data_IF_047678514509
#
_entry.id   IF_047678514509
#
_cell.length_a   1.000
_cell.length_b   1.000
_cell.length_c   1.000
_cell.angle_alpha   90.00
_cell.angle_beta   90.00
_cell.angle_gamma   90.00
#
_symmetry.space_group_name_H-M   'P 1'
#
loop_
_entity.id
_entity.type
_entity.pdbx_description
1 polymer ?
#
# COMPACT_ATOMS: atom_id res chain seq x y z
N UNK A 1 3.63 -25.36 -11.17
CA UNK A 1 3.93 -24.34 -12.05
C UNK A 1 2.25 -24.28 -12.66
N UNK A 2 1.30 -24.87 -12.41
CA UNK A 2 -0.12 -25.25 -12.57
C UNK A 2 -0.96 -24.28 -12.06
N UNK A 3 -0.75 -23.60 -11.04
CA UNK A 3 -1.85 -23.10 -10.02
C UNK A 3 -1.80 -21.52 -10.13
N UNK A 4 -1.05 -20.41 -10.78
CA UNK A 4 -1.32 -19.11 -11.18
C UNK A 4 -2.52 -18.76 -12.70
N UNK A 5 -2.85 -20.17 -13.41
CA UNK A 5 -3.55 -19.25 -13.99
C UNK A 5 -5.28 -19.29 -13.67
N UNK A 6 -5.48 -19.84 -12.47
CA UNK A 6 -6.60 -20.19 -12.38
C UNK A 6 -7.40 -18.68 -11.30
N UNK A 7 -6.22 -17.70 -10.94
CA UNK A 7 -7.18 -16.38 -10.91
C UNK A 7 -7.27 -15.09 -12.17
N UNK A 8 -7.04 -15.21 -13.32
CA UNK A 8 -7.42 -14.81 -14.33
C UNK A 8 -9.33 -15.06 -14.94
N UNK A 9 -10.00 -14.67 -14.40
CA UNK A 9 -11.43 -14.38 -14.55
C UNK A 9 -11.47 -14.53 -16.45
N UNK A 10 -11.91 -16.01 -17.07
CA UNK A 10 -11.74 -15.56 -18.74
C UNK A 10 -13.24 -14.80 -18.54
N UNK A 11 -12.77 -13.45 -18.72
CA UNK A 11 -13.96 -13.00 -19.68
C UNK A 11 -13.41 -12.60 -21.21
N UNK A 12 -14.53 -13.18 -22.19
CA UNK A 12 -14.10 -12.99 -23.46
C UNK A 12 -14.08 -12.15 -24.37
N UNK A 13 -13.23 -11.16 -23.91
CA UNK A 13 -12.65 -9.79 -23.95
C UNK A 13 -11.24 -9.32 -24.09
N UNK A 14 -10.58 -9.43 -25.65
CA UNK A 14 -9.02 -9.36 -25.86
C UNK A 14 -8.17 -9.59 -24.63
N UNK A 15 -7.03 -9.78 -25.04
CA UNK A 15 -6.04 -10.49 -24.68
C UNK A 15 -5.00 -9.15 -23.54
N UNK A 16 -6.11 -9.31 -22.50
CA UNK A 16 -5.71 -8.06 -21.50
C UNK A 16 -4.15 -7.76 -21.16
N UNK A 17 -2.98 -7.07 -21.87
CA UNK A 17 -1.75 -7.21 -21.53
C UNK A 17 -1.36 -7.37 -19.97
N UNK A 18 -0.79 -7.61 -19.55
CA UNK A 18 -0.92 -7.39 -18.18
C UNK A 18 0.31 -6.24 -17.60
N UNK A 19 -0.13 -5.52 -16.83
CA UNK A 19 0.73 -4.17 -16.01
C UNK A 19 1.74 -4.45 -15.52
N UNK A 20 2.87 -3.42 -15.69
CA UNK A 20 4.00 -3.70 -14.88
C UNK A 20 4.31 -4.28 -13.27
N UNK A 21 2.71 -4.18 -12.87
CA UNK A 21 3.05 -4.79 -11.20
C UNK A 21 3.01 -6.21 -11.49
N UNK A 22 1.59 -6.54 -12.09
CA UNK A 22 1.48 -7.71 -12.62
C UNK A 22 2.44 -8.88 -13.38
N UNK A 23 2.93 -8.30 -14.14
CA UNK A 23 4.76 -9.21 -14.69
C UNK A 23 5.45 -8.66 -13.56
N UNK A 24 5.58 -8.16 -12.52
CA UNK A 24 7.02 -8.15 -11.47
C UNK A 24 6.02 -9.00 -10.53
N UNK A 25 5.02 -9.15 -9.70
CA UNK A 25 4.42 -10.33 -9.16
C UNK A 25 4.63 -11.75 -10.03
N UNK A 26 4.36 -11.98 -11.03
CA UNK A 26 4.32 -13.07 -12.01
C UNK A 26 5.67 -14.00 -11.44
N UNK A 27 6.70 -12.77 -12.10
CA UNK A 27 8.16 -12.64 -12.03
C UNK A 27 8.98 -13.70 -10.88
N UNK A 28 8.49 -12.61 -10.03
CA UNK A 28 9.61 -12.62 -8.71
C UNK A 28 8.47 -12.89 -7.52
N UNK A 29 7.33 -12.61 -7.63
CA UNK A 29 6.27 -13.37 -6.46
C UNK A 29 6.15 -14.75 -5.95
N UNK A 30 6.33 -15.60 -4.95
CA UNK A 30 6.05 -16.80 -4.55
C UNK A 30 4.87 -16.88 -3.40
N UNK A 31 3.89 -17.97 -4.30
CA UNK A 31 2.40 -18.19 -3.49
C UNK A 31 3.18 -19.58 -2.87
N UNK A 32 3.02 -19.17 -1.54
CA UNK A 32 2.85 -20.04 -0.37
C UNK A 32 1.66 -21.07 -0.11
N UNK A 33 1.36 -22.04 0.29
CA UNK A 33 0.39 -22.96 1.09
C UNK A 33 -0.76 -21.70 1.69
N UNK A 34 -1.84 -22.03 1.64
CA UNK A 34 -2.88 -21.74 2.24
C UNK A 34 -3.07 -20.09 1.24
N UNK A 35 -3.14 -20.00 -0.21
CA UNK A 35 -2.96 -18.72 -0.95
C UNK A 35 -2.36 -17.49 -0.24
N UNK A 36 -0.99 -17.85 0.06
CA UNK A 36 -0.45 -16.48 0.75
C UNK A 36 1.02 -16.30 -0.66
N UNK A 37 0.49 -15.04 -0.92
CA UNK A 37 1.38 -14.36 -2.34
C UNK A 37 2.54 -13.42 -1.22
N UNK A 38 3.49 -13.93 -1.77
CA UNK A 38 5.36 -13.59 -0.59
C UNK A 38 5.71 -12.98 -2.54
N UNK A 39 6.20 -11.27 -1.52
CA UNK A 39 5.98 -9.83 -2.65
C UNK A 39 7.59 -9.48 -1.81
N UNK A 40 8.56 -9.91 -0.63
CA UNK A 40 9.13 -9.65 0.10
C UNK A 40 10.31 -9.42 -0.93
N UNK A 41 10.47 -9.69 -1.64
CA UNK A 41 11.70 -9.45 -2.36
C UNK A 41 11.35 -8.08 -3.21
N UNK A 42 10.35 -7.26 -3.40
CA UNK A 42 10.46 -6.06 -3.80
C UNK A 42 9.53 -4.83 -3.43
N UNK A 43 8.29 -5.44 -2.38
CA UNK A 43 7.66 -4.61 -1.67
C UNK A 43 7.95 -4.27 -0.55
N UNK A 44 7.74 -5.23 0.51
CA UNK A 44 7.88 -4.98 1.83
C UNK A 44 8.94 -5.38 3.00
N UNK A 45 9.49 -5.87 2.27
CA UNK A 45 11.16 -6.24 2.95
C UNK A 45 12.08 -5.42 2.21
N UNK A 46 12.42 -6.22 1.47
CA UNK A 46 13.09 -5.18 0.13
C UNK A 46 12.28 -4.07 -1.00
N UNK A 47 12.69 -3.34 -1.00
CA UNK A 47 11.87 -2.43 -1.81
C UNK A 47 12.73 -1.76 -3.04
N UNK A 48 11.63 -2.17 -3.87
CA UNK A 48 12.20 -1.77 -5.52
C UNK A 48 12.04 -0.58 -5.84
N UNK A 49 12.83 0.31 -5.53
CA UNK A 49 12.63 2.07 -5.79
C UNK A 49 12.00 2.33 -7.33
N UNK A 50 12.42 1.56 -7.83
CA UNK A 50 11.93 1.87 -9.30
C UNK A 50 10.74 1.29 -9.78
N UNK A 51 10.47 0.26 -8.93
CA UNK A 51 8.89 -0.12 -9.20
C UNK A 51 7.56 1.12 -8.42
N UNK A 52 8.32 1.26 -7.30
CA UNK A 52 7.34 2.38 -6.65
C UNK A 52 7.38 3.54 -7.53
N UNK A 53 8.46 4.23 -8.19
CA UNK A 53 8.11 4.78 -8.92
C UNK A 53 7.06 4.93 -10.19
N UNK A 54 7.29 3.94 -10.77
CA UNK A 54 5.98 3.64 -11.66
C UNK A 54 4.67 3.37 -11.29
N UNK A 55 4.60 3.02 -9.86
CA UNK A 55 3.61 2.83 -9.01
C UNK A 55 3.07 4.14 -8.57
N UNK A 56 3.58 5.13 -8.52
CA UNK A 56 3.56 6.36 -8.19
C UNK A 56 2.62 7.10 -9.48
N UNK A 57 3.30 7.15 -10.68
CA UNK A 57 3.12 7.48 -11.89
C UNK A 57 1.67 7.25 -12.11
N UNK A 58 1.51 5.77 -11.71
CA UNK A 58 0.55 5.39 -12.46
C UNK A 58 -1.09 5.95 -11.15
N UNK A 59 -0.52 5.68 -9.76
CA UNK A 59 -1.66 6.83 -8.91
C UNK A 59 -1.66 8.13 -9.02
N UNK A 60 -0.49 8.94 -9.48
CA UNK A 60 -1.10 10.20 -10.10
C UNK A 60 -2.17 9.47 -11.47
N UNK A 61 -1.78 9.17 -11.99
CA UNK A 61 -2.81 9.13 -13.21
C UNK A 61 -4.66 9.00 -12.94
N UNK A 62 -4.31 7.88 -12.02
CA UNK A 62 -5.04 6.99 -11.54
C UNK A 62 -6.29 7.87 -11.10
N UNK A 63 -5.72 9.08 -10.21
CA UNK A 63 -6.16 9.97 -9.23
C UNK A 63 -6.46 11.56 -9.61
N UNK A 64 -5.74 11.79 -10.94
CA UNK A 64 -5.24 12.56 -11.91
C UNK A 64 -6.63 14.16 -11.60
N UNK A 65 -8.16 13.73 -11.54
CA UNK A 65 -9.26 14.37 -11.19
C UNK A 65 -9.47 14.60 -9.88
N UNK A 66 -8.29 14.06 -9.24
CA UNK A 66 -9.18 14.26 -7.44
C UNK A 66 -7.85 15.34 -7.07
N UNK A 67 -8.62 16.43 -5.75
CA UNK A 67 -7.70 16.86 -4.93
C UNK A 67 -7.01 16.72 -3.76
N UNK A 68 -6.11 15.36 -4.49
CA UNK A 68 -5.17 15.00 -3.24
C UNK A 68 -4.26 16.20 -2.77
N UNK A 69 -4.16 15.96 -1.44
CA UNK A 69 -3.68 17.16 -0.50
C UNK A 69 -2.49 16.17 0.52
N UNK A 70 -2.45 14.71 0.35
CA UNK A 70 -2.05 14.18 1.65
C UNK A 70 -2.13 12.70 1.31
N UNK A 71 -0.94 11.70 1.33
CA UNK A 71 -1.31 10.05 1.39
C UNK A 71 -1.10 9.78 2.81
N UNK A 72 -1.69 9.24 3.67
CA UNK A 72 -2.39 8.40 4.88
C UNK A 72 -1.95 6.89 4.19
N UNK A 73 -1.24 6.47 5.03
CA UNK A 73 -0.47 5.10 4.94
C UNK A 73 -0.42 4.33 6.26
N UNK A 74 -0.22 3.28 7.03
CA UNK A 74 0.14 2.74 8.48
C UNK A 74 1.37 1.83 8.07
N UNK A 75 2.07 1.79 9.39
CA UNK A 75 3.49 1.55 9.75
C UNK A 75 3.45 -0.08 9.54
N UNK A 76 4.37 -0.83 8.95
CA UNK A 76 5.86 0.17 8.32
C UNK A 76 6.16 -0.13 7.23
N UNK A 77 5.92 -1.24 6.27
CA UNK A 77 6.22 -1.59 5.05
C UNK A 77 5.94 -0.63 4.06
N UNK A 78 4.29 0.40 4.36
CA UNK A 78 3.65 1.06 3.07
C UNK A 78 4.19 2.48 3.40
N UNK A 79 5.18 2.56 4.78
CA UNK A 79 5.84 3.68 4.09
C UNK A 79 6.25 4.73 3.09
N UNK A 80 7.58 3.38 2.76
CA UNK A 80 7.96 3.29 1.67
C UNK A 80 7.78 3.82 0.04
N UNK A 81 6.73 3.10 0.03
CA UNK A 81 5.55 3.79 -0.98
C UNK A 81 4.96 4.73 -1.25
N UNK A 82 4.52 4.59 0.06
CA UNK A 82 3.97 5.91 0.53
C UNK A 82 4.33 7.29 0.28
N UNK A 83 5.71 7.56 0.52
CA UNK A 83 6.65 8.32 0.20
C UNK A 83 7.15 8.92 -0.94
N UNK A 84 7.38 7.96 -2.04
CA UNK A 84 7.08 7.61 -3.18
C UNK A 84 6.22 8.15 -4.17
N UNK A 85 5.04 7.65 -3.62
CA UNK A 85 3.70 8.56 -4.18
C UNK A 85 3.58 9.95 -3.77
N UNK A 86 3.59 10.19 -2.37
CA UNK A 86 3.34 11.58 -2.33
C UNK A 86 4.24 12.94 -2.99
N UNK A 87 5.61 11.96 -3.44
CA UNK A 87 6.92 13.08 -4.07
C UNK A 87 5.78 13.15 -5.61
N UNK A 88 5.21 12.01 -6.12
CA UNK A 88 4.48 12.46 -7.40
C UNK A 88 3.35 13.28 -6.97
N UNK A 89 2.96 13.26 -6.21
CA UNK A 89 2.07 14.13 -5.77
C UNK A 89 1.82 15.86 -5.40
N UNK A 90 3.26 15.68 -5.09
CA UNK A 90 3.96 17.01 -4.13
C UNK A 90 3.26 17.37 -2.93
N UNK A 91 2.86 16.20 -1.89
CA UNK A 91 2.08 16.40 -1.12
C UNK A 91 2.51 15.81 0.31
N UNK A 92 2.24 16.09 1.61
CA UNK A 92 2.73 14.87 2.77
C UNK A 92 2.29 13.92 2.47
N UNK A 93 3.20 13.21 3.29
CA UNK A 93 2.56 11.70 4.41
C UNK A 93 2.61 11.59 5.63
N UNK A 94 1.24 11.58 5.67
CA UNK A 94 0.71 11.07 7.31
C UNK A 94 0.95 9.20 7.48
N UNK A 95 1.56 9.23 8.46
CA UNK A 95 1.66 7.31 9.02
C UNK A 95 0.60 7.06 10.05
N UNK A 96 0.17 6.65 10.25
CA UNK A 96 -0.65 5.84 11.62
C UNK A 96 0.18 4.34 12.52
N UNK A 97 0.09 4.89 13.36
CA UNK A 97 0.71 3.98 13.66
C UNK A 97 0.34 2.71 14.64
N UNK A 98 1.04 1.71 14.96
CA UNK A 98 0.08 0.46 15.23
C UNK A 98 0.36 -0.27 16.81
N UNK A 99 0.91 0.95 17.90
CA UNK A 99 1.35 1.19 18.92
C UNK A 99 1.24 2.55 19.53
N UNK A 100 0.90 2.98 21.20
CA UNK A 100 0.94 4.56 21.67
C UNK A 100 2.43 4.22 21.54
N UNK A 101 3.01 5.65 20.98
CA UNK A 101 4.38 6.16 21.12
C UNK A 101 3.89 7.58 22.21
N UNK A 102 5.36 7.50 23.05
CA UNK A 102 5.56 8.80 24.12
C UNK A 102 5.28 9.86 22.92
N UNK A 103 5.69 9.84 21.25
CA UNK A 103 6.25 10.85 20.84
C UNK A 103 4.66 11.12 19.57
N UNK A 104 3.60 10.94 20.15
CA UNK A 104 2.23 11.45 19.66
C UNK A 104 1.69 12.20 20.67
N UNK A 105 1.97 13.69 21.16
CA UNK A 105 1.37 14.27 21.59
C UNK A 105 -0.20 14.60 21.32
N UNK A 106 -1.74 15.09 21.79
CA UNK A 106 -2.50 15.64 21.81
C UNK A 106 -3.68 14.83 21.74
N UNK A 107 -4.57 14.99 20.63
CA UNK A 107 -5.64 14.00 20.66
C UNK A 107 -5.40 13.01 19.32
N UNK A 108 -5.71 12.47 19.32
CA UNK A 108 -5.83 10.92 18.31
C UNK A 108 -7.10 10.79 17.64
N UNK A 109 -6.74 10.06 15.84
CA UNK A 109 -7.64 9.16 16.14
C UNK A 109 -7.27 7.83 16.02
N UNK A 110 -8.19 7.28 17.06
CA UNK A 110 -7.99 5.64 16.70
C UNK A 110 -8.78 4.08 16.13
N UNK A 111 -8.52 3.39 15.76
CA UNK A 111 -8.80 2.46 15.42
C UNK A 111 -8.69 1.08 15.57
N UNK A 112 -9.35 0.19 16.17
CA UNK A 112 -8.96 -0.98 16.32
C UNK A 112 -9.06 -2.04 14.86
N UNK A 113 -7.54 -2.45 14.62
CA UNK A 113 -7.38 -3.81 13.57
C UNK A 113 -7.26 -4.49 13.54
N UNK A 114 -7.71 -5.78 13.35
CA UNK A 114 -7.20 -7.38 13.20
C UNK A 114 -6.16 -7.30 12.53
N UNK A 115 -5.34 -7.54 12.79
CA UNK A 115 -3.88 -8.49 12.16
C UNK A 115 -4.15 -9.75 10.86
N UNK A 116 -4.48 -9.73 9.74
CA UNK A 116 -4.32 -10.82 8.98
C UNK A 116 -3.23 -11.60 9.37
N UNK A 117 -2.34 -11.23 9.11
CA UNK A 117 -0.73 -11.97 9.78
C UNK A 117 -0.70 -13.00 11.39
N UNK A 118 -1.12 -11.75 12.25
CA UNK A 118 -1.43 -12.29 14.06
C UNK A 118 -2.27 -12.72 14.66
N UNK A 119 -3.40 -12.67 13.84
CA UNK A 119 -4.27 -12.93 14.25
C UNK A 119 -4.60 -11.99 16.03
N UNK A 120 -4.24 -10.98 15.96
CA UNK A 120 -4.41 -10.15 16.70
C UNK A 120 -4.88 -8.22 16.80
N UNK A 121 -5.53 -8.01 17.61
CA UNK A 121 -5.95 -6.61 17.36
C UNK A 121 -5.10 -5.83 17.33
N UNK A 122 -4.74 -5.20 16.90
CA UNK A 122 -3.85 -3.98 16.99
C UNK A 122 -4.51 -2.54 16.94
N UNK A 123 -4.38 -1.92 17.87
CA UNK A 123 -4.81 -0.17 17.74
C UNK A 123 -4.11 0.84 16.28
N UNK A 124 -4.52 1.23 15.70
CA UNK A 124 -3.96 2.04 14.36
C UNK A 124 -4.13 3.48 15.28
N UNK A 125 -3.25 4.56 15.19
CA UNK A 125 -3.34 5.70 15.73
C UNK A 125 -2.27 6.91 15.09
N UNK A 126 -3.61 7.93 14.44
CA UNK A 126 -2.97 9.08 13.67
C UNK A 126 -3.40 10.09 14.91
N UNK A 127 -2.36 11.10 14.82
CA UNK A 127 -2.61 12.85 15.28
C UNK A 127 -3.32 13.16 14.57
N UNK A 128 -3.99 13.80 15.60
CA UNK A 128 -5.74 15.01 14.39
C UNK A 128 -4.55 16.29 14.47
N UNK A 129 -3.45 16.35 14.97
CA UNK A 129 -2.46 17.31 14.36
C UNK A 129 -2.17 17.35 12.42
N UNK A 130 -1.89 16.11 11.98
CA UNK A 130 -1.92 15.80 11.03
C UNK A 130 -2.61 15.33 10.10
N UNK A 131 -4.07 14.67 10.38
CA UNK A 131 -4.88 14.50 9.66
C UNK A 131 -6.25 15.37 10.36
N UNK A 132 -6.65 15.89 8.76
CA UNK A 132 -7.92 17.13 8.87
C UNK A 132 -8.93 16.55 8.07
N UNK A 133 -9.88 16.70 9.09
CA UNK A 133 -11.33 16.59 8.01
C UNK A 133 -11.40 16.60 6.86
N UNK A 134 -10.50 17.96 6.14
CA UNK A 134 -10.72 18.62 5.08
C UNK A 134 -9.52 18.22 4.44
N UNK A 135 -8.93 17.00 4.39
CA UNK A 135 -7.65 16.66 4.04
C UNK A 135 -8.52 15.24 2.87
N UNK A 136 -7.84 15.51 1.59
CA UNK A 136 -8.44 14.17 0.35
C UNK A 136 -7.01 13.51 0.35
#
# INVERSE_FOLDING_TARGET
MAKLFYFYGTTKKGIETMNFLEEKIVKEGVVKEGNILKVDSFLNHQMDVKLFKQMGEEFKKRFADKPINKILTVEASGIGIACIVAECFDVPVVFAKKSKSVNIDGEVYNAEVESFTHKCKNQVLVSKKFLNTDDH
#
